data_IF_381743670580
#
_entry.id   IF_381743670580
#
_cell.length_a   1.000
_cell.length_b   1.000
_cell.length_c   1.000
_cell.angle_alpha   90.00
_cell.angle_beta   90.00
_cell.angle_gamma   90.00
#
_symmetry.space_group_name_H-M   'P 1'
#
loop_
_entity.id
_entity.type
_entity.pdbx_description
1 polymer ?
#
# COMPACT_ATOMS: atom_id res chain seq x y z
N UNK A 1 -20.97 2.23 -18.76
CA UNK A 1 -20.33 3.03 -17.46
C UNK A 1 -18.73 3.31 -17.96
N UNK A 2 -18.36 4.36 -18.30
CA UNK A 2 -17.07 4.98 -18.54
C UNK A 2 -15.63 5.28 -18.22
N UNK A 3 -15.70 4.83 -16.29
CA UNK A 3 -14.69 4.85 -15.50
C UNK A 3 -13.64 3.87 -16.13
N UNK A 4 -12.44 4.60 -16.40
CA UNK A 4 -11.19 3.30 -17.03
C UNK A 4 -10.04 3.09 -16.18
N UNK A 5 -9.96 4.20 -14.83
CA UNK A 5 -9.17 3.82 -13.85
C UNK A 5 -9.77 3.95 -12.43
N UNK A 6 -9.07 3.33 -11.52
CA UNK A 6 -9.12 3.78 -9.97
C UNK A 6 -7.93 3.94 -9.50
N UNK A 7 -7.67 4.34 -8.34
CA UNK A 7 -6.68 5.24 -7.42
C UNK A 7 -7.03 4.47 -5.93
N UNK A 8 -6.66 3.42 -5.61
CA UNK A 8 -7.07 2.65 -4.19
C UNK A 8 -6.31 3.15 -3.39
N UNK A 9 -6.86 3.30 -2.03
CA UNK A 9 -6.52 3.47 -0.70
C UNK A 9 -6.79 2.50 0.57
N UNK A 10 -5.93 2.02 1.32
CA UNK A 10 -5.83 1.13 1.98
C UNK A 10 -6.06 1.39 3.31
N UNK A 11 -7.54 0.47 4.09
CA UNK A 11 -7.36 0.90 5.29
C UNK A 11 -7.22 -0.85 5.95
N UNK A 12 -6.11 -0.86 6.59
CA UNK A 12 -5.98 -1.88 7.27
C UNK A 12 -6.43 -2.02 8.59
N UNK A 13 -7.17 -3.47 8.64
CA UNK A 13 -7.69 -3.75 9.85
C UNK A 13 -6.25 -3.38 11.59
N UNK A 14 -5.28 -3.81 10.80
CA UNK A 14 -4.32 -3.83 12.12
C UNK A 14 -3.13 -2.52 11.83
N UNK A 15 -2.21 -1.65 12.82
CA UNK A 15 -1.42 -0.81 12.18
C UNK A 15 -0.63 -1.54 13.24
N UNK A 16 0.84 -1.43 12.84
CA UNK A 16 2.18 -1.61 13.81
C UNK A 16 3.45 -0.35 13.33
N UNK A 17 4.48 -0.19 13.92
CA UNK A 17 5.38 0.91 13.81
C UNK A 17 5.98 1.17 12.03
N UNK A 18 6.01 -0.44 11.52
CA UNK A 18 6.79 -0.34 10.23
C UNK A 18 5.74 -0.22 9.47
N UNK A 19 4.60 -0.37 9.32
CA UNK A 19 3.52 -0.54 8.36
C UNK A 19 3.34 -2.08 7.47
N UNK A 20 3.57 -2.92 8.08
CA UNK A 20 3.46 -4.34 7.85
C UNK A 20 2.39 -5.02 6.45
N UNK A 21 1.41 -3.95 6.78
CA UNK A 21 0.22 -4.30 6.08
C UNK A 21 0.67 -3.73 4.46
N UNK A 22 1.19 -2.72 4.60
CA UNK A 22 1.11 -2.29 3.62
C UNK A 22 1.95 -3.12 2.22
N UNK A 23 3.06 -4.21 3.03
CA UNK A 23 3.82 -4.81 1.83
C UNK A 23 3.26 -6.61 2.23
N UNK A 24 2.35 -6.55 2.97
CA UNK A 24 1.56 -7.79 3.34
C UNK A 24 1.06 -8.64 2.20
N UNK A 25 1.54 -9.51 1.41
CA UNK A 25 1.06 -10.17 -0.09
C UNK A 25 -0.66 -10.20 0.04
N UNK A 26 -1.48 -10.14 1.31
CA UNK A 26 -2.64 -10.21 1.55
C UNK A 26 -3.25 -8.86 1.99
N UNK A 27 -2.55 -8.03 2.12
CA UNK A 27 -2.82 -6.43 2.65
C UNK A 27 -3.83 -5.62 1.94
N UNK A 28 -4.81 -5.22 2.29
CA UNK A 28 -5.83 -4.94 1.56
C UNK A 28 -5.83 -4.42 0.29
N UNK A 29 -5.00 -3.40 -0.50
CA UNK A 29 -4.72 -3.04 -1.16
C UNK A 29 -4.19 -4.04 -2.32
N UNK A 30 -3.77 -5.02 -1.94
CA UNK A 30 -2.83 -6.44 -2.96
C UNK A 30 -4.37 -7.53 -3.16
N UNK A 31 -5.49 -7.60 -2.40
CA UNK A 31 -6.49 -8.23 -2.13
C UNK A 31 -7.70 -7.10 -2.78
N UNK A 32 -7.87 -6.24 -2.85
CA UNK A 32 -8.43 -5.40 -3.90
C UNK A 32 -7.92 -5.63 -5.18
N UNK A 33 -6.88 -5.02 -5.37
CA UNK A 33 -6.24 -4.41 -6.68
C UNK A 33 -6.46 -6.43 -7.41
N UNK A 34 -6.16 -7.49 -6.97
CA UNK A 34 -6.58 -8.40 -7.55
C UNK A 34 -7.84 -9.02 -7.62
N UNK A 35 -8.49 -8.45 -6.99
CA UNK A 35 -10.64 -9.09 -7.00
C UNK A 35 -11.15 -7.96 -8.24
N UNK A 36 -10.47 -6.72 -8.24
CA UNK A 36 -10.45 -5.69 -9.64
C UNK A 36 -9.84 -6.26 -10.78
N UNK A 37 -8.50 -6.71 -11.27
CA UNK A 37 -8.53 -7.11 -12.14
C UNK A 37 -9.29 -8.82 -12.49
N UNK A 38 -9.61 -9.51 -11.35
CA UNK A 38 -10.22 -10.38 -11.94
C UNK A 38 -11.21 -10.40 -12.28
N UNK A 39 -12.11 -9.39 -12.16
CA UNK A 39 -13.80 -9.37 -12.60
C UNK A 39 -14.00 -7.79 -13.51
N UNK A 40 -12.67 -7.06 -13.73
CA UNK A 40 -12.26 -5.87 -14.53
C UNK A 40 -11.25 -5.75 -15.01
N UNK A 41 -10.82 -6.40 -15.97
CA UNK A 41 -9.15 -6.79 -15.80
C UNK A 41 -9.07 -5.39 -16.87
N UNK A 42 -9.55 -4.83 -17.98
CA UNK A 42 -9.40 -3.78 -18.48
C UNK A 42 -9.53 -2.64 -17.39
N UNK A 43 -9.82 -2.11 -16.71
CA UNK A 43 -9.49 -0.90 -15.38
C UNK A 43 -8.29 -0.75 -14.95
N UNK A 44 -7.81 0.35 -14.93
CA UNK A 44 -6.67 0.62 -14.91
C UNK A 44 -6.09 0.81 -13.27
N UNK A 45 -5.54 0.21 -12.31
CA UNK A 45 -5.53 0.22 -11.11
C UNK A 45 -4.00 1.05 -10.97
N UNK A 46 -4.37 2.20 -10.08
CA UNK A 46 -3.46 2.72 -9.56
C UNK A 46 -3.53 2.38 -7.75
N UNK A 47 -2.24 2.27 -7.20
CA UNK A 47 -2.25 1.77 -5.87
C UNK A 47 -1.45 3.24 -5.23
N UNK A 48 -1.97 3.94 -4.06
CA UNK A 48 -1.03 4.61 -3.47
C UNK A 48 0.16 4.05 -2.77
N UNK A 49 1.59 4.18 -3.15
CA UNK A 49 2.11 3.52 -2.18
C UNK A 49 2.67 4.53 -0.54
N UNK A 50 2.20 4.23 0.08
CA UNK A 50 2.49 5.09 1.30
C UNK A 50 2.19 3.94 2.31
N UNK A 51 2.73 4.55 3.64
CA UNK A 51 3.06 3.81 4.33
C UNK A 51 1.96 4.59 6.06
N UNK A 52 1.29 5.77 5.59
CA UNK A 52 0.60 6.77 6.74
C UNK A 52 -1.02 5.77 7.44
N UNK A 53 -1.32 5.27 6.13
CA UNK A 53 -2.53 4.49 6.77
C UNK A 53 -2.32 2.95 7.71
N UNK A 54 -1.02 2.43 7.19
CA UNK A 54 -0.59 1.08 7.57
C UNK A 54 0.29 1.58 9.17
N UNK A 55 0.79 2.65 9.42
CA UNK A 55 1.84 3.03 10.52
C UNK A 55 0.97 3.46 11.95
N UNK A 56 0.86 2.38 12.90
CA UNK A 56 0.66 3.16 14.80
C UNK A 56 0.82 4.32 14.82
N UNK A 57 1.79 5.32 14.26
CA UNK A 57 2.27 6.99 14.34
C UNK A 57 1.65 7.45 13.32
N UNK A 58 1.01 7.20 12.29
CA UNK A 58 0.55 7.58 11.24
C UNK A 58 1.13 8.43 9.78
N UNK A 59 2.71 8.22 10.23
CA UNK A 59 3.42 8.80 9.39
C UNK A 59 3.93 8.29 7.95
N UNK A 60 4.27 8.59 6.78
CA UNK A 60 4.46 8.11 5.51
C UNK A 60 5.58 7.32 5.82
N UNK A 61 6.61 7.01 6.82
CA UNK A 61 7.78 6.39 6.96
C UNK A 61 8.38 6.15 8.38
N UNK A 62 9.25 5.30 8.32
CA UNK A 62 10.20 4.97 9.96
C UNK A 62 10.06 6.06 10.44
N UNK A 63 9.66 5.74 11.94
CA UNK A 63 10.13 7.03 12.99
C UNK A 63 11.05 6.89 14.01
N UNK A 64 12.05 7.27 14.32
CA UNK A 64 13.17 7.43 14.99
C UNK A 64 13.23 9.00 16.24
N UNK A 65 12.34 9.15 17.55
CA UNK A 65 12.27 9.79 17.59
C UNK A 65 11.24 11.22 17.18
N UNK A 66 12.00 12.28 16.97
CA UNK A 66 11.09 12.88 16.19
C UNK A 66 11.18 12.88 14.72
N UNK A 67 12.23 12.27 14.24
CA UNK A 67 12.50 12.23 12.93
C UNK A 67 11.83 10.84 11.96
N UNK A 68 11.72 11.34 10.87
CA UNK A 68 11.28 10.35 9.82
C UNK A 68 12.36 9.79 8.88
N UNK A 69 12.61 8.56 9.02
CA UNK A 69 13.69 8.18 8.23
C UNK A 69 14.18 7.75 6.98
N UNK A 70 14.51 8.45 5.80
CA UNK A 70 14.35 8.18 4.52
C UNK A 70 14.25 6.80 4.29
N UNK A 71 15.77 6.49 4.51
CA UNK A 71 16.28 5.32 3.84
C UNK A 71 15.58 3.72 4.60
N UNK A 72 15.37 3.82 5.39
CA UNK A 72 14.86 2.78 5.85
C UNK A 72 13.06 3.06 5.71
N UNK A 73 12.73 4.19 5.52
CA UNK A 73 11.17 4.28 4.86
C UNK A 73 11.06 3.95 2.90
N UNK A 74 12.53 4.00 2.49
CA UNK A 74 12.19 3.71 1.36
C UNK A 74 12.56 2.11 0.67
N UNK A 75 13.26 1.76 1.71
CA UNK A 75 13.30 0.41 1.34
C UNK A 75 12.15 -0.20 2.26
N UNK A 76 10.80 0.39 2.81
CA UNK A 76 9.26 -0.38 3.12
C UNK A 76 8.48 0.14 1.73
N UNK A 77 8.92 0.96 1.08
CA UNK A 77 7.72 1.75 0.04
C UNK A 77 8.39 0.92 -1.31
N UNK A 78 9.73 0.49 -1.08
CA UNK A 78 10.00 -0.37 -2.52
C UNK A 78 9.29 -1.90 -2.28
N UNK A 79 9.49 -2.56 -0.92
CA UNK A 79 8.45 -3.58 -0.38
C UNK A 79 6.92 -3.79 -0.63
N UNK A 80 6.73 -2.27 -0.65
CA UNK A 80 5.14 -1.92 -1.07
C UNK A 80 4.68 -1.97 -2.29
N UNK A 81 5.60 -1.36 -3.11
CA UNK A 81 5.54 -1.12 -4.78
C UNK A 81 5.51 -2.88 -5.42
N UNK A 82 6.63 -3.43 -4.90
CA UNK A 82 6.84 -5.10 -5.62
C UNK A 82 5.28 -5.37 -4.81
N UNK A 83 5.03 -5.55 -3.60
CA UNK A 83 3.71 -6.38 -3.41
C UNK A 83 2.60 -5.96 -3.99
N UNK A 84 2.27 -4.52 -4.31
CA UNK A 84 1.07 -4.42 -4.91
C UNK A 84 1.19 -4.52 -6.38
N UNK A 85 2.18 -4.51 -7.19
CA UNK A 85 2.43 -4.72 -8.36
C UNK A 85 2.41 -6.40 -8.87
N UNK A 86 3.15 -7.07 -7.78
CA UNK A 86 2.63 -8.81 -8.26
C UNK A 86 0.81 -8.58 -7.58
N UNK A 87 0.21 -7.88 -7.07
CA UNK A 87 -0.98 -7.90 -7.13
C UNK A 87 -2.18 -8.06 -8.32
N UNK A 88 -1.27 -7.15 -9.68
CA UNK A 88 -1.62 -6.97 -10.75
C UNK A 88 -1.42 -5.54 -11.23
#
# INVERSE_FOLDING_TARGET
>A
HGIKAVLLFGIPATKDECGGQAYHDHGIVQVATRYIKQHFPEILVVADTCLCEYTSHGHCGVVEGEKILNDESFELLVKTAVSQAKAG
#
